data_IF_380650519330
#
_entry.id   IF_380650519330
#
_cell.length_a   1.000
_cell.length_b   1.000
_cell.length_c   1.000
_cell.angle_alpha   90.00
_cell.angle_beta   90.00
_cell.angle_gamma   90.00
#
_symmetry.space_group_name_H-M   'P 1'
#
loop_
_entity.id
_entity.type
_entity.pdbx_description
1 polymer ?
#
# COMPACT_ATOMS: atom_id res chain seq x y z
N UNK A 1 22.09 1.03 1.21
CA UNK A 1 21.19 2.05 0.90
C UNK A 1 20.90 3.15 2.13
N UNK A 2 21.37 4.15 2.62
CA UNK A 2 21.07 4.54 3.67
C UNK A 2 20.71 5.89 3.55
N UNK A 3 19.00 5.72 4.15
CA UNK A 3 18.33 6.98 4.46
C UNK A 3 18.67 7.49 5.74
N UNK A 4 18.80 8.75 5.70
CA UNK A 4 18.99 9.74 6.48
C UNK A 4 17.87 10.74 6.99
N UNK A 5 17.08 10.64 7.89
CA UNK A 5 15.71 11.71 7.84
C UNK A 5 15.95 12.11 9.57
N UNK A 6 16.21 13.96 9.39
CA UNK A 6 15.54 14.38 10.57
C UNK A 6 14.03 15.31 10.88
N UNK A 7 13.94 14.62 11.94
CA UNK A 7 12.39 14.55 11.82
C UNK A 7 12.10 15.63 12.94
N UNK A 8 11.23 17.31 12.67
CA UNK A 8 11.33 18.03 13.48
C UNK A 8 10.03 18.34 14.71
N UNK A 9 9.11 17.06 13.57
CA UNK A 9 7.81 17.08 14.37
C UNK A 9 7.76 16.11 15.70
N UNK A 10 6.44 16.21 16.50
CA UNK A 10 6.66 14.97 17.93
C UNK A 10 5.75 13.88 17.26
N UNK A 11 5.56 14.11 16.08
CA UNK A 11 5.45 12.77 15.53
C UNK A 11 5.69 12.42 13.78
N UNK A 12 6.03 11.49 13.61
CA UNK A 12 6.85 11.04 12.24
C UNK A 12 6.84 9.72 12.24
N UNK A 13 6.86 9.57 10.47
CA UNK A 13 6.72 8.52 9.86
C UNK A 13 7.46 8.46 8.73
N UNK A 14 8.31 7.17 8.78
CA UNK A 14 9.31 6.76 7.17
C UNK A 14 8.63 5.59 7.08
N UNK A 15 8.21 5.38 5.18
CA UNK A 15 7.92 4.15 4.70
C UNK A 15 8.60 4.32 3.54
N UNK A 16 9.99 3.48 3.61
CA UNK A 16 10.84 2.96 2.47
C UNK A 16 10.78 1.48 1.69
N UNK A 17 10.81 1.60 0.43
CA UNK A 17 10.93 0.74 -0.04
C UNK A 17 11.89 0.47 -1.32
N UNK A 18 12.95 0.13 -0.92
CA UNK A 18 14.39 0.40 -1.16
C UNK A 18 14.33 -0.73 -2.71
N UNK A 19 13.83 -1.92 -2.76
CA UNK A 19 14.42 -2.96 -3.81
C UNK A 19 13.14 -3.29 -4.24
N UNK A 20 13.06 -3.76 -5.56
CA UNK A 20 12.18 -3.93 -6.80
C UNK A 20 10.88 -3.31 -6.74
N UNK A 21 10.93 -1.61 -5.98
CA UNK A 21 9.72 -1.16 -6.04
C UNK A 21 8.98 -0.77 -7.82
N UNK A 22 8.28 -1.00 -7.82
CA UNK A 22 7.19 -0.80 -8.74
C UNK A 22 6.06 0.01 -8.51
N UNK A 23 5.34 1.37 -9.18
CA UNK A 23 4.31 1.40 -9.27
C UNK A 23 3.30 0.94 -10.41
N UNK A 24 2.22 0.96 -10.45
CA UNK A 24 1.12 0.79 -11.31
C UNK A 24 0.07 1.11 -11.05
N UNK A 25 -0.17 2.25 -12.15
CA UNK A 25 -1.56 3.22 -11.94
C UNK A 25 -2.49 3.23 -13.07
N UNK A 26 -3.51 3.08 -12.74
CA UNK A 26 -4.71 2.34 -13.90
C UNK A 26 -5.83 3.94 -14.33
N UNK A 27 -4.55 4.63 -15.04
CA UNK A 27 -4.91 5.92 -15.40
C UNK A 27 -6.20 5.91 -16.06
N UNK A 28 -7.07 5.35 -16.43
CA UNK A 28 -8.73 5.20 -17.53
C UNK A 28 -9.60 4.85 -16.71
N UNK A 29 -9.69 5.52 -15.78
CA UNK A 29 -10.48 5.58 -14.31
C UNK A 29 -12.15 5.48 -14.54
N UNK A 30 -12.42 6.27 -16.03
CA UNK A 30 -13.36 6.73 -16.48
C UNK A 30 -13.75 5.15 -17.28
N UNK A 31 -12.93 4.65 -17.46
CA UNK A 31 -13.98 3.08 -18.07
C UNK A 31 -13.73 2.06 -17.06
N UNK A 32 -12.80 2.13 -16.06
CA UNK A 32 -12.53 1.38 -14.94
C UNK A 32 -13.86 1.69 -14.23
N UNK A 33 -14.22 2.81 -14.09
CA UNK A 33 -15.99 3.18 -13.70
C UNK A 33 -17.23 2.64 -14.45
N UNK A 34 -16.91 2.99 -15.62
CA UNK A 34 -18.21 2.38 -16.38
C UNK A 34 -18.39 0.37 -16.56
N UNK A 35 -17.42 0.28 -16.52
CA UNK A 35 -17.30 -1.47 -16.19
C UNK A 35 -17.55 -1.52 -15.39
N UNK A 36 -17.22 -1.14 -13.74
CA UNK A 36 -17.84 -1.41 -12.37
C UNK A 36 -18.81 -1.29 -12.19
N UNK A 37 -19.87 -0.43 -12.97
CA UNK A 37 -20.86 0.08 -12.59
C UNK A 37 -22.04 -0.91 -13.20
N UNK A 38 -21.46 -1.26 -14.29
CA UNK A 38 -22.11 -2.72 -14.81
C UNK A 38 -22.04 -3.68 -14.59
N UNK A 39 -20.76 -4.27 -14.08
CA UNK A 39 -20.62 -5.69 -13.89
C UNK A 39 -20.70 -5.59 -11.90
N UNK A 40 -21.05 -4.52 -11.54
CA UNK A 40 -21.08 -4.66 -9.86
C UNK A 40 -21.90 -5.55 -9.51
N UNK A 41 -23.44 -5.49 -10.21
CA UNK A 41 -24.42 -6.68 -9.13
C UNK A 41 -24.04 -7.65 -9.16
N UNK A 42 -23.17 -8.07 -10.41
CA UNK A 42 -22.81 -9.97 -11.04
C UNK A 42 -21.70 -9.91 -9.98
N UNK A 43 -20.82 -9.23 -9.42
CA UNK A 43 -19.82 -9.72 -8.37
C UNK A 43 -20.60 -9.60 -6.71
N UNK A 44 -21.22 -8.80 -6.47
CA UNK A 44 -21.89 -8.83 -5.68
C UNK A 44 -23.01 -10.17 -5.29
N UNK A 45 -23.89 -10.33 -6.22
CA UNK A 45 -24.34 -11.81 -6.47
C UNK A 45 -23.26 -13.26 -6.32
N UNK A 46 -22.23 -13.11 -6.83
CA UNK A 46 -20.84 -13.87 -6.29
C UNK A 46 -20.68 -14.11 -5.04
N UNK A 47 -19.90 -12.69 -4.67
CA UNK A 47 -19.50 -12.51 -3.63
C UNK A 47 -20.66 -12.73 -2.55
N UNK A 48 -21.95 -12.64 -2.23
CA UNK A 48 -22.71 -12.46 -1.61
C UNK A 48 -23.63 -14.52 -1.16
N UNK A 49 -23.52 -14.85 -2.86
CA UNK A 49 -24.25 -15.78 -3.22
C UNK A 49 -23.53 -17.35 -3.18
N UNK A 50 -22.32 -17.02 -3.61
CA UNK A 50 -21.20 -18.22 -3.56
C UNK A 50 -19.83 -18.44 -2.87
N UNK A 51 -19.70 -16.97 -2.43
CA UNK A 51 -18.53 -17.14 -1.31
C UNK A 51 -19.21 -16.43 0.13
N UNK A 52 -20.40 -16.46 -0.14
CA UNK A 52 -21.35 -16.01 1.53
C UNK A 52 -20.11 -15.26 2.40
N UNK A 53 -19.58 -13.93 1.38
CA UNK A 53 -18.96 -13.37 2.72
C UNK A 53 -19.65 -11.90 3.27
N UNK A 54 -21.18 -11.96 2.69
CA UNK A 54 -21.98 -10.75 3.28
C UNK A 54 -21.75 -9.15 2.95
N UNK A 55 -20.68 -9.14 2.12
CA UNK A 55 -20.27 -7.87 1.54
C UNK A 55 -21.78 -6.78 1.31
N UNK A 56 -21.69 -5.96 2.13
CA UNK A 56 -22.78 -4.59 2.20
C UNK A 56 -22.78 -3.77 0.27
N UNK A 57 -23.76 -3.18 0.47
CA UNK A 57 -23.61 -2.58 -0.55
C UNK A 57 -23.26 -1.15 -0.14
N UNK A 58 -21.85 -0.88 -1.13
CA UNK A 58 -20.90 0.34 -1.21
C UNK A 58 -19.55 -0.28 -0.68
N UNK A 59 -19.95 -1.82 0.07
CA UNK A 59 -18.65 -2.06 0.81
C UNK A 59 -17.35 -2.49 -0.31
N UNK A 60 -17.85 -2.87 -1.93
CA UNK A 60 -16.69 -3.06 -3.14
C UNK A 60 -15.74 -2.27 -3.65
N UNK A 61 -14.56 -2.35 -3.49
CA UNK A 61 -14.10 -1.30 -4.25
C UNK A 61 -12.76 -1.76 -5.13
N UNK A 62 -12.66 -1.51 -6.44
CA UNK A 62 -11.81 -1.60 -7.26
C UNK A 62 -10.84 -0.75 -7.20
N UNK A 63 -9.85 -1.96 -7.25
CA UNK A 63 -8.59 -0.84 -7.12
C UNK A 63 -7.69 -0.28 -8.17
N UNK A 64 -7.77 0.86 -7.93
CA UNK A 64 -7.27 1.50 -9.28
C UNK A 64 -5.67 1.49 -9.94
N UNK A 65 -4.95 1.55 -8.96
CA UNK A 65 -3.25 1.38 -8.81
C UNK A 65 -2.98 0.75 -7.40
N UNK A 66 -1.63 0.45 -7.61
CA UNK A 66 -0.53 -0.34 -6.50
C UNK A 66 1.00 0.07 -6.74
N UNK A 67 1.35 0.57 -5.68
CA UNK A 67 2.25 0.06 -5.27
C UNK A 67 3.17 -0.43 -4.56
N UNK A 68 4.22 -1.76 -5.50
CA UNK A 68 4.77 -3.14 -4.94
C UNK A 68 6.40 -2.93 -4.32
N UNK A 69 6.44 -3.92 -3.89
CA UNK A 69 7.77 -3.84 -3.45
C UNK A 69 8.64 -5.30 -3.43
N UNK A 70 9.47 -5.69 -3.29
CA UNK A 70 10.51 -6.86 -3.25
C UNK A 70 10.63 -6.71 -1.58
N UNK A 71 10.99 -5.63 -1.42
CA UNK A 71 11.50 -5.36 0.78
C UNK A 71 10.82 -3.73 0.56
N UNK A 72 10.59 -3.78 2.17
CA UNK A 72 9.89 -2.54 2.23
C UNK A 72 10.44 -2.44 3.85
N UNK A 73 9.84 -1.31 4.43
CA UNK A 73 10.27 -1.08 5.74
C UNK A 73 9.96 0.10 6.64
N UNK A 74 9.48 0.14 7.73
CA UNK A 74 8.75 1.38 8.59
C UNK A 74 9.02 1.72 9.60
N UNK A 75 9.32 3.01 9.89
CA UNK A 75 9.69 3.57 11.36
C UNK A 75 8.71 4.44 11.17
N UNK A 76 8.51 4.70 12.96
CA UNK A 76 6.98 5.44 13.41
C UNK A 76 7.69 6.23 14.74
N UNK A 77 7.48 7.42 14.69
CA UNK A 77 8.13 7.81 15.82
C UNK A 77 6.51 8.75 16.97
N UNK A 78 6.37 8.40 18.14
CA UNK A 78 5.47 9.10 18.78
C UNK A 78 5.61 10.52 19.44
N UNK A 79 4.77 11.27 19.72
CA UNK A 79 4.76 12.43 20.36
C UNK A 79 5.84 12.26 22.00
N UNK A 80 5.75 11.46 22.42
CA UNK A 80 6.25 11.45 23.87
C UNK A 80 7.51 10.85 23.56
N UNK A 81 8.33 10.61 22.83
CA UNK A 81 9.59 9.72 22.27
C UNK A 81 11.02 11.19 22.84
N UNK A 82 11.69 11.21 23.43
CA UNK A 82 12.90 12.22 22.70
C UNK A 82 13.60 12.88 21.54
N UNK A 83 13.87 13.56 21.38
CA UNK A 83 14.30 14.30 19.95
C UNK A 83 15.68 12.95 19.47
N UNK A 84 15.17 12.29 18.83
CA UNK A 84 15.83 10.95 18.09
C UNK A 84 16.19 11.21 16.40
N UNK A 85 17.17 10.71 16.25
CA UNK A 85 17.46 10.93 15.01
C UNK A 85 16.88 9.36 14.60
N UNK A 86 16.29 9.47 13.48
CA UNK A 86 15.29 7.87 12.95
C UNK A 86 16.54 7.50 11.78
N UNK A 87 16.96 6.39 11.91
CA UNK A 87 17.71 6.17 10.74
C UNK A 87 17.14 4.50 10.36
N UNK A 88 16.78 4.21 9.19
CA UNK A 88 16.46 2.95 8.72
C UNK A 88 17.16 2.17 7.61
N UNK A 89 17.67 1.58 7.48
CA UNK A 89 19.05 0.53 7.04
C UNK A 89 18.61 -0.52 6.37
N UNK A 90 18.93 -1.20 4.98
CA UNK A 90 19.05 -1.73 3.74
C UNK A 90 19.86 -2.71 3.62
N UNK A 91 20.35 -3.94 4.00
CA UNK A 91 21.38 -4.89 3.11
C UNK A 91 21.26 -5.86 2.43
N UNK A 92 21.70 -5.76 1.09
CA UNK A 92 21.43 -6.22 -0.14
C UNK A 92 22.17 -7.30 -0.09
N UNK A 93 21.96 -8.58 0.29
CA UNK A 93 23.33 -9.64 0.04
C UNK A 93 22.66 -10.67 -1.00
N UNK A 94 23.99 -10.39 -2.20
CA UNK A 94 23.63 -11.36 -2.87
C UNK A 94 24.22 -12.67 -2.88
N UNK A 95 23.23 -13.60 -2.46
CA UNK A 95 23.79 -15.19 -2.58
C UNK A 95 23.98 -15.49 -4.19
N UNK A 96 25.03 -16.24 -3.96
CA UNK A 96 25.23 -17.34 -5.38
C UNK A 96 24.67 -18.23 -5.39
N UNK A 97 23.99 -18.96 -6.22
CA UNK A 97 22.91 -19.92 -6.54
C UNK A 97 24.30 -21.10 -6.77
#
# INVERSE_FOLDING_TARGET
>A
MDYNFATSTSESALLTMPHGAIGEDYNRTKDIRTYSIENAPSWYAFINGTLRREAPNGSLYVVTGCDKSATWGIVTNAENSSSSSLSLTFTVKLVSA
#
